data_IF_052220561387
#
_entry.id   IF_052220561387
#
_cell.length_a   1.000
_cell.length_b   1.000
_cell.length_c   1.000
_cell.angle_alpha   90.00
_cell.angle_beta   90.00
_cell.angle_gamma   90.00
#
_symmetry.space_group_name_H-M   'P 1'
#
loop_
_entity.id
_entity.type
_entity.pdbx_description
1 polymer ?
#
# COMPACT_ATOMS: atom_id res chain seq x y z
N UNK A 1 -0.02 -2.80 6.27
CA UNK A 1 0.04 -4.35 5.17
C UNK A 1 0.28 -5.91 5.66
N UNK A 2 1.47 -5.68 6.61
CA UNK A 2 2.19 -6.88 7.17
C UNK A 2 0.88 -7.63 8.59
N UNK A 3 1.03 -6.68 9.32
CA UNK A 3 -0.24 -6.99 9.97
C UNK A 3 -1.65 -8.08 9.34
N UNK A 4 -2.01 -7.39 8.47
CA UNK A 4 -3.13 -8.18 7.67
C UNK A 4 -3.03 -9.51 6.98
N UNK A 5 -1.50 -9.79 6.67
CA UNK A 5 -1.02 -11.26 6.30
C UNK A 5 -0.42 -11.91 7.24
N UNK A 6 -0.61 -11.20 9.01
CA UNK A 6 0.16 -11.79 9.62
C UNK A 6 1.73 -12.09 9.70
N UNK A 7 2.34 -11.22 8.97
CA UNK A 7 4.00 -11.04 8.78
C UNK A 7 4.53 -10.36 9.32
N UNK A 8 4.05 -10.12 11.18
CA UNK A 8 4.64 -9.33 11.50
C UNK A 8 5.70 -9.82 12.46
N UNK A 9 7.25 -9.48 12.47
CA UNK A 9 8.64 -10.16 12.75
C UNK A 9 8.54 -9.91 14.04
N UNK A 10 8.64 -11.07 14.88
CA UNK A 10 9.38 -11.09 16.09
C UNK A 10 9.78 -10.29 16.60
N UNK A 11 10.04 -9.52 17.65
CA UNK A 11 9.15 -9.93 18.99
C UNK A 11 7.60 -9.06 18.90
N UNK A 12 7.21 -8.60 17.81
CA UNK A 12 6.19 -7.79 17.21
C UNK A 12 4.91 -8.93 17.28
N UNK A 13 3.79 -8.10 17.60
CA UNK A 13 2.10 -9.06 17.56
C UNK A 13 1.55 -8.09 17.92
N UNK A 14 0.16 -9.01 17.37
CA UNK A 14 -0.93 -7.70 17.21
C UNK A 14 -1.42 -7.83 18.67
N UNK A 15 -1.01 -6.83 19.61
CA UNK A 15 -2.09 -6.33 20.72
C UNK A 15 -3.01 -6.41 20.91
N UNK A 16 -4.21 -5.64 19.91
CA UNK A 16 -5.73 -5.46 20.19
C UNK A 16 -6.00 -5.77 18.64
N UNK A 17 -7.45 -5.35 18.86
CA UNK A 17 -8.24 -5.58 17.52
C UNK A 17 -8.56 -7.23 16.57
N UNK A 18 -9.01 -6.60 15.80
CA UNK A 18 -9.28 -7.94 14.98
C UNK A 18 -9.14 -7.70 13.48
N UNK A 19 -8.98 -8.75 12.50
CA UNK A 19 -9.04 -8.15 11.13
C UNK A 19 -9.57 -9.58 10.26
N UNK A 20 -10.61 -8.88 9.65
CA UNK A 20 -11.91 -9.36 9.26
C UNK A 20 -11.63 -9.57 7.73
N UNK A 21 -11.51 -11.00 7.18
CA UNK A 21 -11.88 -10.71 5.15
C UNK A 21 -12.70 -11.95 5.01
N UNK A 22 -13.70 -11.72 3.77
CA UNK A 22 -15.05 -12.43 3.23
C UNK A 22 -15.75 -12.76 4.73
N UNK A 23 -15.79 -12.20 6.05
CA UNK A 23 -16.89 -12.07 7.13
C UNK A 23 -16.20 -13.45 7.78
N UNK A 24 -14.92 -13.28 8.13
CA UNK A 24 -14.03 -14.18 8.37
C UNK A 24 -13.05 -13.33 9.25
N UNK A 25 -12.87 -13.33 10.89
CA UNK A 25 -11.31 -13.16 11.65
C UNK A 25 -10.40 -14.00 11.17
N UNK A 26 -9.31 -13.03 10.37
CA UNK A 26 -8.05 -13.82 10.48
C UNK A 26 -7.00 -13.84 11.30
N UNK A 27 -7.29 -12.33 11.87
CA UNK A 27 -6.17 -12.36 12.57
C UNK A 27 -5.49 -13.22 14.00
N UNK A 28 -6.52 -14.14 14.10
CA UNK A 28 -6.32 -15.34 15.20
C UNK A 28 -6.00 -16.66 14.88
N UNK A 29 -5.91 -16.71 13.34
CA UNK A 29 -5.64 -18.03 12.08
C UNK A 29 -3.80 -18.08 12.49
N UNK A 30 -3.90 -19.57 12.73
CA UNK A 30 -2.98 -20.57 12.72
C UNK A 30 -1.70 -19.85 11.69
N UNK A 31 -0.74 -20.36 11.79
CA UNK A 31 0.00 -19.98 10.41
C UNK A 31 -0.09 -21.22 9.14
N UNK A 32 -0.84 -22.04 9.10
CA UNK A 32 -1.08 -23.25 8.34
C UNK A 32 -2.53 -22.67 7.48
N UNK A 33 -3.59 -22.00 8.35
CA UNK A 33 -4.51 -21.76 7.77
C UNK A 33 -4.26 -20.34 6.96
N UNK A 34 -2.99 -19.15 7.67
CA UNK A 34 -2.47 -18.05 7.09
C UNK A 34 -1.98 -18.50 5.47
N UNK A 35 -0.93 -19.20 5.39
CA UNK A 35 -0.70 -19.90 4.65
C UNK A 35 -1.62 -20.11 3.16
N UNK A 36 -2.98 -20.52 3.35
CA UNK A 36 -3.91 -20.63 2.31
C UNK A 36 -4.54 -19.58 1.93
N UNK A 37 -4.20 -18.09 2.44
CA UNK A 37 -4.90 -16.96 2.37
C UNK A 37 -3.40 -15.87 1.46
N UNK A 38 -2.40 -16.28 2.47
CA UNK A 38 -1.22 -15.42 1.59
C UNK A 38 -0.79 -15.84 0.44
N UNK A 39 -0.61 -14.90 -0.43
CA UNK A 39 -0.08 -15.46 -1.41
C UNK A 39 -1.59 -15.97 -2.82
N UNK A 40 -2.89 -16.00 -2.13
CA UNK A 40 -3.74 -16.79 -2.94
C UNK A 40 -5.12 -15.69 -2.78
N UNK A 41 -5.49 -15.49 -1.71
CA UNK A 41 -7.03 -14.78 -1.38
C UNK A 41 -6.24 -13.24 -1.24
N UNK A 42 -5.49 -13.26 -0.66
CA UNK A 42 -4.51 -11.51 -0.19
C UNK A 42 -2.90 -11.81 -0.67
N UNK A 43 -3.02 -11.15 -1.56
CA UNK A 43 -1.45 -10.64 -2.18
C UNK A 43 -1.00 -9.48 -2.14
N UNK A 44 0.58 -9.77 -1.62
CA UNK A 44 1.16 -8.33 -1.29
C UNK A 44 2.27 -8.35 -2.16
N UNK A 45 2.38 -6.88 -2.30
CA UNK A 45 3.22 -6.03 -3.29
C UNK A 45 4.17 -5.51 -2.42
N UNK A 46 5.81 -5.96 -2.33
CA UNK A 46 6.71 -5.24 -1.45
C UNK A 46 7.27 -4.30 -1.22
N UNK A 47 7.64 -2.87 -0.66
CA UNK A 47 8.41 -1.99 -0.99
C UNK A 47 9.72 -2.35 -1.88
N UNK A 48 10.67 -3.18 -1.79
CA UNK A 48 11.61 -3.26 -2.40
C UNK A 48 11.91 -4.57 -3.35
N UNK A 49 11.50 -4.29 -4.65
CA UNK A 49 11.38 -5.09 -5.54
C UNK A 49 12.90 -6.04 -5.52
N UNK A 50 14.24 -5.76 -5.50
CA UNK A 50 15.63 -6.22 -4.75
C UNK A 50 14.94 -7.58 -4.13
N UNK A 51 14.93 -7.19 -3.27
CA UNK A 51 14.36 -8.27 -1.99
C UNK A 51 13.51 -9.17 -2.38
N UNK A 52 12.60 -8.99 -3.07
CA UNK A 52 11.47 -10.01 -3.15
C UNK A 52 12.13 -10.75 -4.19
N UNK A 53 12.65 -10.89 -5.41
CA UNK A 53 12.99 -11.64 -6.23
C UNK A 53 14.23 -12.09 -5.39
N UNK A 54 13.95 -13.67 -5.57
CA UNK A 54 15.60 -14.25 -5.48
C UNK A 54 16.38 -14.46 -6.50
N UNK A 55 17.17 -13.94 -6.60
CA UNK A 55 18.87 -13.55 -7.36
C UNK A 55 19.14 -14.86 -7.96
N UNK A 56 19.19 -16.24 -7.49
CA UNK A 56 19.69 -17.17 -8.09
C UNK A 56 18.82 -18.20 -8.63
N UNK A 57 17.40 -17.99 -8.69
CA UNK A 57 16.58 -18.79 -9.49
C UNK A 57 15.70 -17.38 -10.84
N UNK A 58 15.51 -18.23 -11.50
CA UNK A 58 14.87 -17.72 -13.22
C UNK A 58 13.65 -17.09 -12.42
N UNK A 59 12.63 -16.31 -13.53
CA UNK A 59 11.72 -15.65 -12.93
C UNK A 59 10.62 -16.69 -13.64
N UNK A 60 10.44 -17.46 -14.42
CA UNK A 60 9.90 -18.66 -14.79
C UNK A 60 9.84 -19.69 -13.34
N UNK A 61 10.86 -19.74 -13.41
CA UNK A 61 10.81 -21.04 -11.79
C UNK A 61 10.39 -20.25 -10.87
N UNK A 62 10.72 -18.74 -10.46
CA UNK A 62 9.79 -18.46 -9.16
C UNK A 62 7.98 -18.33 -8.98
N UNK A 63 7.84 -17.92 -10.25
CA UNK A 63 6.39 -18.36 -11.24
C UNK A 63 5.30 -19.38 -10.89
N UNK A 64 6.42 -20.45 -11.27
CA UNK A 64 5.81 -21.63 -11.26
C UNK A 64 5.87 -22.68 -9.95
N UNK A 65 6.67 -22.15 -9.07
CA UNK A 65 6.92 -22.47 -7.92
C UNK A 65 5.36 -21.67 -6.89
N UNK A 66 5.71 -20.60 -6.76
CA UNK A 66 4.30 -19.72 -6.39
C UNK A 66 2.92 -20.30 -6.62
N UNK A 67 2.64 -20.38 -7.96
CA UNK A 67 1.58 -20.87 -8.09
C UNK A 67 1.48 -22.59 -7.50
N UNK A 68 2.07 -23.17 -7.52
CA UNK A 68 2.47 -24.64 -7.14
C UNK A 68 2.52 -24.99 -5.99
N UNK A 69 2.64 -24.00 -4.79
CA UNK A 69 2.57 -23.61 -3.58
C UNK A 69 1.09 -23.30 -3.16
N UNK A 70 0.40 -23.32 -3.93
CA UNK A 70 -1.58 -22.83 -3.68
C UNK A 70 -2.29 -24.13 -4.89
N UNK A 71 -1.88 -24.08 -5.45
CA UNK A 71 -2.42 -25.07 -6.61
C UNK A 71 -1.81 -26.41 -7.08
N UNK A 72 -2.41 -27.71 -7.00
CA UNK A 72 -2.40 -28.72 -7.49
C UNK A 72 -2.07 -29.25 -9.45
N UNK A 73 -1.39 -28.29 -10.04
CA UNK A 73 -0.93 -28.27 -11.05
C UNK A 73 0.47 -28.50 -11.72
N UNK A 74 -0.08 -29.20 -12.84
CA UNK A 74 1.80 -29.43 -13.56
C UNK A 74 2.20 -28.25 -13.66
N UNK A 75 3.67 -28.38 -14.14
CA UNK A 75 4.49 -27.53 -14.64
C UNK A 75 4.30 -26.80 -15.80
N UNK A 76 3.44 -27.65 -16.93
CA UNK A 76 3.45 -27.29 -17.86
C UNK A 76 2.27 -25.93 -18.18
N UNK A 77 1.30 -26.63 -17.08
CA UNK A 77 0.05 -25.40 -16.88
C UNK A 77 0.26 -24.20 -15.69
N UNK A 78 1.24 -24.54 -15.29
CA UNK A 78 2.40 -23.74 -14.38
C UNK A 78 2.15 -22.50 -14.73
N UNK A 79 3.23 -22.70 -16.26
CA UNK A 79 3.89 -22.16 -17.29
C UNK A 79 3.24 -21.03 -17.94
N UNK A 80 1.81 -21.90 -18.63
CA UNK A 80 0.67 -21.56 -19.47
C UNK A 80 0.51 -20.42 -18.47
N UNK A 81 -0.14 -20.60 -17.32
CA UNK A 81 -0.59 -19.21 -16.41
C UNK A 81 0.41 -18.17 -16.44
N UNK A 82 1.82 -18.75 -15.78
CA UNK A 82 2.84 -17.42 -15.59
C UNK A 82 3.37 -17.03 -16.95
N UNK A 83 2.94 -17.30 -18.39
CA UNK A 83 2.82 -16.58 -19.31
C UNK A 83 1.86 -15.85 -19.57
N UNK A 84 0.65 -16.08 -19.26
CA UNK A 84 -0.68 -15.19 -19.41
C UNK A 84 -0.36 -14.32 -18.60
N UNK A 85 -0.10 -14.15 -17.20
CA UNK A 85 0.02 -12.96 -16.03
C UNK A 85 1.37 -12.72 -16.54
N UNK A 86 2.11 -12.83 -17.42
CA UNK A 86 3.44 -11.86 -18.26
C UNK A 86 2.86 -10.61 -18.91
N UNK A 87 1.85 -11.71 -19.88
CA UNK A 87 0.93 -10.48 -20.73
C UNK A 87 0.11 -10.01 -20.79
N UNK A 88 -0.32 -10.38 -19.24
CA UNK A 88 -1.40 -9.22 -18.67
C UNK A 88 -0.80 -7.73 -18.13
N UNK A 89 0.67 -8.10 -17.68
CA UNK A 89 1.52 -6.59 -17.31
C UNK A 89 2.12 -6.19 -18.15
N UNK A 90 1.49 -7.05 -19.69
CA UNK A 90 2.32 -5.68 -20.64
C UNK A 90 3.64 -6.08 -20.81
N UNK A 91 4.26 -7.23 -20.06
CA UNK A 91 5.69 -7.73 -20.27
C UNK A 91 6.48 -8.18 -21.69
N UNK A 92 7.10 -7.31 -22.19
CA UNK A 92 7.92 -6.91 -23.36
C UNK A 92 8.26 -8.67 -23.31
N UNK A 93 8.19 -9.23 -24.77
CA UNK A 93 9.14 -10.66 -25.12
C UNK A 93 8.62 -11.52 -23.89
N UNK A 94 7.67 -11.69 -23.43
CA UNK A 94 7.48 -12.74 -22.05
C UNK A 94 7.79 -13.88 -21.85
N UNK A 95 8.35 -14.94 -23.04
CA UNK A 95 8.73 -15.85 -23.64
C UNK A 95 9.98 -15.99 -23.09
N UNK A 96 11.16 -14.77 -23.47
CA UNK A 96 11.69 -14.83 -23.14
C UNK A 96 12.44 -14.01 -21.65
N UNK A 97 11.70 -13.81 -21.02
CA UNK A 97 11.72 -12.91 -19.51
C UNK A 97 11.34 -14.35 -18.38
N UNK A 98 10.64 -15.41 -18.49
CA UNK A 98 10.44 -16.69 -17.94
C UNK A 98 11.43 -17.28 -17.47
N UNK A 99 12.49 -17.26 -18.58
CA UNK A 99 14.25 -17.64 -18.76
C UNK A 99 15.41 -17.21 -18.11
N UNK A 100 14.89 -15.78 -18.02
CA UNK A 100 15.60 -14.13 -17.33
C UNK A 100 15.63 -15.12 -15.68
N UNK A 101 17.33 -14.01 -15.54
CA UNK A 101 17.29 -13.75 -13.84
C UNK A 101 17.32 -12.63 -13.32
N UNK A 102 16.82 -12.09 -11.87
CA UNK A 102 15.73 -11.28 -11.37
C UNK A 102 17.37 -9.62 -11.94
N UNK A 103 18.21 -10.07 -12.23
CA UNK A 103 19.13 -9.41 -12.53
C UNK A 103 19.46 -8.84 -14.09
N UNK A 104 19.06 -9.34 -14.93
CA UNK A 104 19.12 -9.20 -16.23
C UNK A 104 18.41 -8.02 -16.76
N UNK A 105 17.28 -7.59 -15.61
CA UNK A 105 15.98 -6.97 -16.04
C UNK A 105 16.00 -5.41 -15.29
N UNK A 106 15.43 -4.35 -16.03
CA UNK A 106 15.30 -2.93 -15.62
C UNK A 106 14.86 -3.15 -14.55
N UNK A 107 14.23 -1.83 -13.44
CA UNK A 107 13.63 -1.58 -12.25
C UNK A 107 12.29 -2.05 -12.56
N UNK A 108 11.83 -1.27 -13.46
CA UNK A 108 10.19 -1.27 -13.98
C UNK A 108 9.73 -2.91 -14.91
N UNK A 109 10.70 -3.64 -15.33
CA UNK A 109 10.64 -5.08 -15.49
C UNK A 109 10.07 -5.88 -14.31
N UNK A 110 11.54 -5.50 -13.44
CA UNK A 110 10.95 -6.78 -12.11
C UNK A 110 9.87 -6.24 -11.38
N UNK A 111 9.69 -4.81 -11.48
CA UNK A 111 8.00 -4.65 -10.63
C UNK A 111 6.79 -5.02 -11.71
N UNK A 112 6.89 -5.18 -12.67
CA UNK A 112 5.63 -5.90 -13.59
C UNK A 112 6.27 -6.78 -13.58
N UNK A 113 6.68 -7.60 -13.27
CA UNK A 113 7.06 -9.07 -12.78
C UNK A 113 6.54 -9.88 -11.65
N UNK A 114 6.94 -7.96 -10.25
CA UNK A 114 6.21 -8.51 -8.93
C UNK A 114 5.07 -8.46 -9.01
N UNK A 115 4.26 -7.78 -9.89
CA UNK A 115 2.86 -7.87 -10.00
C UNK A 115 2.13 -9.20 -10.47
N UNK A 116 2.91 -9.39 -11.61
CA UNK A 116 2.17 -10.82 -12.42
C UNK A 116 2.48 -11.59 -11.42
N UNK A 117 3.57 -11.82 -10.33
CA UNK A 117 3.35 -12.91 -9.27
C UNK A 117 2.30 -12.57 -8.63
N UNK A 118 2.22 -11.48 -8.02
CA UNK A 118 0.84 -11.09 -7.33
C UNK A 118 -0.46 -11.86 -7.81
N UNK A 119 -0.50 -11.51 -9.11
CA UNK A 119 -1.67 -11.88 -9.49
C UNK A 119 -1.41 -13.63 -10.12
N UNK A 120 -0.70 -14.54 -9.78
CA UNK A 120 -1.21 -15.64 -10.03
C UNK A 120 -1.95 -16.70 -9.63
N UNK A 121 -2.26 -16.74 -8.19
CA UNK A 121 -3.36 -17.02 -7.81
C UNK A 121 -4.52 -16.24 -7.96
N UNK A 122 -5.11 -15.55 -8.93
CA UNK A 122 -6.12 -14.39 -8.70
C UNK A 122 -6.98 -14.35 -7.38
N UNK A 123 -6.14 -13.42 -6.76
CA UNK A 123 -6.35 -13.00 -5.76
C UNK A 123 -7.62 -11.68 -5.40
N UNK A 124 -8.62 -11.49 -4.57
CA UNK A 124 -9.78 -10.98 -4.02
C UNK A 124 -9.09 -9.62 -3.57
N UNK A 125 -7.66 -9.79 -3.13
CA UNK A 125 -7.29 -8.09 -2.75
C UNK A 125 -5.87 -8.10 -2.74
N UNK A 126 -5.45 -7.08 -3.31
CA UNK A 126 -4.14 -6.90 -3.62
C UNK A 126 -3.44 -5.91 -2.48
N UNK A 127 -2.39 -5.98 -1.62
CA UNK A 127 -1.51 -5.09 -0.67
C UNK A 127 -0.47 -4.59 -1.41
N UNK A 128 -0.48 -3.34 -2.14
CA UNK A 128 0.95 -2.82 -2.72
C UNK A 128 1.14 -1.41 -1.66
N UNK A 129 2.68 -2.46 -1.08
CA UNK A 129 3.11 -1.36 0.13
C UNK A 129 4.30 -0.72 -0.99
N UNK A 130 4.39 1.07 -1.44
CA UNK A 130 5.08 1.54 -1.99
C UNK A 130 5.63 1.31 -2.93
N UNK A 131 4.53 0.71 -4.07
CA UNK A 131 5.09 -0.14 -5.23
C UNK A 131 6.14 0.44 -6.25
N UNK A 132 5.99 1.91 -6.09
CA UNK A 132 6.88 2.42 -7.33
C UNK A 132 8.58 2.82 -6.84
N UNK A 133 8.34 2.84 -5.38
CA UNK A 133 9.71 3.54 -4.98
C UNK A 133 11.00 2.59 -5.26
N UNK A 134 11.85 3.38 -5.63
CA UNK A 134 13.15 3.69 -6.35
C UNK A 134 12.61 3.51 -7.87
N UNK A 135 11.74 3.57 -8.39
CA UNK A 135 11.55 3.91 -9.56
C UNK A 135 11.33 5.15 -10.66
N UNK A 136 11.55 5.67 -11.33
CA UNK A 136 11.69 7.31 -12.33
C UNK A 136 10.25 7.61 -12.70
N UNK A 137 9.84 8.88 -12.24
CA UNK A 137 8.75 9.33 -12.31
C UNK A 137 7.99 8.54 -13.50
N UNK A 138 8.32 8.39 -14.50
CA UNK A 138 7.81 7.80 -15.47
C UNK A 138 7.20 6.65 -15.62
N UNK A 139 8.14 5.64 -15.15
CA UNK A 139 7.88 4.61 -14.84
C UNK A 139 6.55 4.33 -13.84
N UNK A 140 6.64 5.42 -12.84
CA UNK A 140 5.95 5.12 -11.56
C UNK A 140 4.40 5.41 -11.94
N UNK A 141 4.55 6.20 -13.19
CA UNK A 141 2.61 6.26 -13.55
C UNK A 141 2.35 5.25 -14.29
N UNK A 142 3.27 4.91 -15.22
CA UNK A 142 3.12 3.51 -15.95
C UNK A 142 2.71 2.40 -14.88
N UNK A 143 3.16 1.87 -13.90
CA UNK A 143 2.75 1.10 -12.83
C UNK A 143 1.60 1.20 -12.26
N UNK A 144 1.28 2.71 -11.87
CA UNK A 144 0.23 2.78 -11.14
C UNK A 144 -1.48 2.71 -12.17
N UNK A 145 -0.83 3.44 -13.34
CA UNK A 145 -2.50 2.94 -14.24
C UNK A 145 -2.04 1.20 -14.27
N UNK A 146 -1.28 0.97 -14.74
CA UNK A 146 -1.23 -0.26 -14.92
C UNK A 146 -2.08 -1.35 -13.64
N UNK A 147 -1.34 -0.97 -12.22
CA UNK A 147 -2.19 -1.34 -11.04
C UNK A 147 -3.68 -1.09 -10.99
N UNK A 148 -4.16 -0.22 -11.53
CA UNK A 148 -5.45 0.37 -11.50
C UNK A 148 -6.58 -0.15 -12.54
N UNK A 149 -5.71 -0.37 -13.75
CA UNK A 149 -6.42 -1.12 -15.21
C UNK A 149 -6.94 -2.54 -14.49
N UNK A 150 -5.63 -3.42 -13.97
CA UNK A 150 -5.69 -4.85 -13.91
C UNK A 150 -6.83 -4.69 -12.55
N UNK A 151 -7.09 -3.80 -11.38
CA UNK A 151 -7.74 -4.03 -10.26
C UNK A 151 -9.51 -3.92 -11.19
N UNK A 152 -9.43 -3.05 -11.88
CA UNK A 152 -10.97 -2.67 -12.58
C UNK A 152 -11.50 -3.69 -13.26
N UNK A 153 -10.23 -4.66 -14.32
CA UNK A 153 -10.47 -5.38 -14.87
C UNK A 153 -10.65 -6.95 -14.04
N UNK A 154 -9.93 -7.53 -13.33
CA UNK A 154 -9.72 -8.94 -12.63
C UNK A 154 -11.02 -8.19 -11.52
N UNK A 155 -11.60 -7.49 -11.20
CA UNK A 155 -12.44 -6.88 -10.47
C UNK A 155 -12.06 -7.61 -8.48
N UNK A 156 -10.78 -6.78 -8.61
CA UNK A 156 -10.23 -7.04 -6.72
C UNK A 156 -9.99 -5.74 -6.25
N UNK A 157 -9.70 -5.63 -5.25
CA UNK A 157 -9.93 -4.80 -3.66
C UNK A 157 -8.25 -4.20 -3.96
N UNK A 158 -8.09 -3.08 -3.67
CA UNK A 158 -6.71 -2.66 -4.15
C UNK A 158 -6.31 -1.91 -2.68
N UNK A 159 -5.03 -2.06 -1.66
CA UNK A 159 -4.95 -1.65 -0.67
C UNK A 159 -3.28 -0.51 -0.61
N UNK A 160 -3.69 0.88 -0.80
CA UNK A 160 -2.12 1.29 -1.61
C UNK A 160 -1.96 2.06 -0.38
N UNK A 161 -0.95 1.19 -0.04
CA UNK A 161 -0.03 1.97 0.93
C UNK A 161 1.05 3.21 0.19
N UNK A 162 1.25 4.59 0.32
CA UNK A 162 2.18 5.17 0.07
C UNK A 162 2.24 6.22 0.41
N UNK A 163 3.19 7.47 0.24
CA UNK A 163 3.73 8.90 1.41
C UNK A 163 3.32 10.10 -0.07
N UNK A 164 3.41 9.63 -1.30
CA UNK A 164 2.85 10.07 -2.25
C UNK A 164 0.90 10.24 -2.47
N UNK A 165 0.75 11.49 -1.91
CA UNK A 165 -0.55 12.23 -1.99
C UNK A 165 -1.09 12.28 -3.46
N UNK A 166 -0.19 12.85 -4.52
CA UNK A 166 -0.31 12.68 -5.59
C UNK A 166 -1.13 11.43 -6.13
N UNK A 167 -0.30 10.80 -6.22
CA UNK A 167 -0.58 9.00 -6.61
C UNK A 167 -2.17 8.63 -6.46
N UNK A 168 -1.93 8.71 -5.10
CA UNK A 168 -3.37 8.02 -3.89
C UNK A 168 -4.46 8.92 -4.81
N UNK A 169 -4.32 10.33 -5.12
CA UNK A 169 -5.93 11.20 -5.84
C UNK A 169 -6.14 10.59 -6.99
N UNK A 170 -5.33 9.88 -7.71
CA UNK A 170 -5.79 9.16 -8.82
C UNK A 170 -6.22 7.98 -9.04
N UNK A 171 -5.92 7.26 -8.11
CA UNK A 171 -5.94 5.59 -8.29
C UNK A 171 -6.66 5.10 -7.15
N UNK A 172 -7.37 6.20 -5.84
CA UNK A 172 -7.76 5.42 -4.84
C UNK A 172 -9.55 6.16 -5.27
N UNK A 173 -10.63 5.44 -4.55
CA UNK A 173 -11.85 5.83 -3.94
C UNK A 173 -11.62 6.37 -2.42
N UNK A 174 -11.24 5.63 -1.94
CA UNK A 174 -10.54 6.23 -0.21
C UNK A 174 -9.39 6.21 0.26
N UNK A 175 -9.78 7.33 1.12
CA UNK A 175 -7.89 7.61 1.61
C UNK A 175 -8.12 7.28 3.15
N UNK A 176 -7.09 6.80 3.60
CA UNK A 176 -6.69 7.29 5.17
C UNK A 176 -5.18 7.69 5.43
N UNK A 177 -5.20 9.10 6.04
CA UNK A 177 -4.51 9.61 6.54
C UNK A 177 -3.88 8.84 7.54
N UNK A 178 -2.57 8.97 7.89
CA UNK A 178 -1.93 7.90 9.66
C UNK A 178 -0.83 9.44 9.80
N UNK A 179 -0.66 8.98 11.30
CA UNK A 179 0.16 10.11 11.75
C UNK A 179 0.28 9.25 13.06
N UNK A 180 1.57 9.05 13.25
CA UNK A 180 1.81 8.55 14.55
C UNK A 180 1.21 6.97 14.86
N UNK A 181 1.46 6.20 13.81
CA UNK A 181 0.47 5.10 13.79
C UNK A 181 -1.26 4.85 14.21
N UNK A 182 -1.61 6.40 14.18
CA UNK A 182 -3.06 6.22 14.29
C UNK A 182 -3.51 6.85 13.06
N UNK A 183 -5.09 6.59 12.30
CA UNK A 183 -5.62 7.15 11.16
C UNK A 183 -6.13 8.31 11.89
N UNK A 184 -5.62 9.55 11.40
CA UNK A 184 -6.36 10.51 11.71
C UNK A 184 -7.00 11.49 10.91
N UNK A 185 -7.37 11.05 9.66
CA UNK A 185 -8.39 11.69 8.94
C UNK A 185 -8.89 10.24 7.78
N UNK A 186 -10.03 10.21 7.22
CA UNK A 186 -10.89 9.20 6.61
C UNK A 186 -11.77 9.54 5.98
N UNK A 187 -11.73 8.98 4.52
CA UNK A 187 -13.03 10.00 3.72
C UNK A 187 -12.83 9.49 2.16
N UNK A 188 -14.11 9.63 1.32
CA UNK A 188 -13.87 9.54 -0.42
C UNK A 188 -12.27 9.97 -0.57
N UNK A 189 -11.46 10.47 -1.28
CA UNK A 189 -10.58 10.80 -1.89
C UNK A 189 -10.53 11.94 -2.20
N UNK A 190 -11.51 12.38 -3.24
CA UNK A 190 -11.91 13.87 -3.76
C UNK A 190 -11.66 14.75 -2.91
N UNK A 191 -12.98 14.07 -1.82
CA UNK A 191 -13.22 15.00 -0.26
C UNK A 191 -12.23 15.02 0.52
N UNK A 192 -11.47 14.32 0.68
CA UNK A 192 -10.04 14.97 1.68
C UNK A 192 -8.96 15.56 0.53
N UNK A 193 -8.92 15.14 -0.31
CA UNK A 193 -7.48 16.14 -0.82
C UNK A 193 -8.31 17.86 -1.36
N UNK A 194 -9.24 17.83 -1.82
CA UNK A 194 -9.35 19.44 -1.41
C UNK A 194 -10.15 20.09 -0.48
N UNK A 195 -10.99 18.86 0.81
CA UNK A 195 -11.27 19.82 1.39
C UNK A 195 -10.73 18.95 2.95
N UNK A 196 -9.85 18.75 2.83
CA UNK A 196 -8.92 18.59 4.19
C UNK A 196 -9.63 18.61 5.43
N UNK A 197 -9.56 18.11 6.43
CA UNK A 197 -10.11 18.65 8.21
C UNK A 197 -8.94 18.73 8.65
N UNK A 198 -8.24 17.93 9.22
CA UNK A 198 -7.43 17.92 9.95
C UNK A 198 -6.30 18.65 9.37
N UNK A 199 -5.36 19.22 10.35
CA UNK A 199 -4.52 20.55 10.25
C UNK A 199 -3.35 19.61 9.90
N UNK A 200 -2.84 18.47 9.81
CA UNK A 200 -1.44 18.17 9.77
C UNK A 200 -2.04 17.44 7.82
N UNK A 201 -2.96 16.71 7.27
CA UNK A 201 -3.54 16.24 6.09
C UNK A 201 -3.62 17.67 5.29
N UNK A 202 -3.70 19.10 6.02
CA UNK A 202 -3.74 20.19 5.24
C UNK A 202 -2.50 20.38 4.85
N UNK A 203 -1.60 20.73 6.08
CA UNK A 203 -0.16 21.00 5.93
C UNK A 203 0.25 19.79 4.86
N UNK A 204 -0.16 18.92 4.77
CA UNK A 204 0.94 17.97 3.98
C UNK A 204 0.22 17.61 2.07
N UNK A 205 -1.03 18.42 2.10
CA UNK A 205 -1.56 18.53 0.94
C UNK A 205 -0.89 19.86 0.03
N UNK A 206 -0.92 20.85 0.99
CA UNK A 206 -0.14 22.26 1.12
C UNK A 206 1.88 22.32 0.76
N UNK A 207 2.32 20.82 0.93
CA UNK A 207 3.53 20.43 0.86
C UNK A 207 3.62 20.35 -0.31
N UNK A 208 2.61 19.65 -1.32
CA UNK A 208 2.75 19.17 -2.72
C UNK A 208 2.98 19.95 -4.27
N UNK A 209 4.08 20.00 -5.03
CA UNK A 209 4.44 21.40 -5.31
C UNK A 209 3.65 21.67 -6.22
N UNK A 210 2.49 20.72 -6.89
CA UNK A 210 1.50 20.96 -8.20
C UNK A 210 -0.11 22.26 -7.04
N UNK A 211 0.33 22.16 -5.78
CA UNK A 211 -0.88 22.68 -4.98
C UNK A 211 -0.53 24.44 -5.23
N UNK A 212 0.67 24.53 -5.70
CA UNK A 212 0.85 26.44 -4.81
C UNK A 212 1.21 26.78 -6.42
N UNK A 213 0.88 28.30 -7.02
CA UNK A 213 0.67 28.77 -7.50
C UNK A 213 2.69 29.08 -7.73
N UNK A 214 3.28 29.01 -9.25
CA UNK A 214 4.63 29.03 -9.11
C UNK A 214 5.12 30.19 -8.38
N UNK A 215 6.22 30.23 -7.93
CA UNK A 215 7.28 31.00 -7.28
C UNK A 215 6.68 31.50 -5.66
N UNK A 216 5.78 30.88 -5.56
CA UNK A 216 5.90 30.86 -4.03
C UNK A 216 6.20 29.96 -3.16
N UNK A 217 7.02 29.41 -1.77
CA UNK A 217 7.49 28.71 -1.15
C UNK A 217 5.97 27.63 -0.62
N UNK A 218 6.96 26.41 -0.55
CA UNK A 218 5.95 25.00 -0.17
C UNK A 218 5.54 25.28 1.07
N UNK A 219 4.59 25.46 1.90
CA UNK A 219 4.22 24.91 2.82
C UNK A 219 5.00 23.80 3.68
N UNK A 220 5.88 24.07 4.51
CA UNK A 220 6.63 22.77 5.65
C UNK A 220 6.22 23.01 6.77
N UNK A 221 5.44 21.36 7.09
CA UNK A 221 4.75 21.19 8.02
C UNK A 221 6.18 21.46 9.61
N UNK A 222 5.98 22.07 10.26
CA UNK A 222 6.83 22.53 11.77
C UNK A 222 7.60 21.63 12.35
N UNK A 223 8.75 21.43 13.10
CA UNK A 223 8.97 20.00 13.64
C UNK A 223 9.50 18.94 13.09
N UNK A 224 9.73 18.02 14.34
CA UNK A 224 10.09 16.44 13.58
C UNK A 224 8.71 15.39 14.27
N UNK A 225 8.37 14.70 13.46
CA UNK A 225 7.69 13.87 13.40
C UNK A 225 8.01 12.76 14.88
N UNK A 226 6.86 12.77 16.16
CA UNK A 226 7.37 11.80 17.50
C UNK A 226 7.54 10.63 17.13
N UNK A 227 8.55 10.07 17.81
CA UNK A 227 8.75 8.64 17.60
C UNK A 227 7.60 7.72 18.33
N UNK A 228 7.67 6.49 17.42
CA UNK A 228 6.45 5.89 18.00
C UNK A 228 7.07 5.46 19.87
N UNK A 229 7.95 5.56 20.40
CA UNK A 229 8.06 5.16 21.78
C UNK A 229 8.04 6.59 22.43
N UNK A 230 7.93 7.32 22.14
CA UNK A 230 7.66 8.84 22.63
C UNK A 230 7.37 9.51 22.52
N UNK A 231 5.59 9.26 21.99
CA UNK A 231 4.00 10.38 21.46
C UNK A 231 4.23 10.83 22.61
N UNK A 232 3.86 12.32 22.16
CA UNK A 232 3.35 13.68 23.35
C UNK A 232 1.94 13.01 23.57
N UNK A 233 1.31 13.56 24.80
CA UNK A 233 -0.05 13.52 25.22
C UNK A 233 -1.05 14.10 24.75
N UNK A 234 -2.19 13.46 24.55
CA UNK A 234 -3.23 14.04 23.96
C UNK A 234 -3.36 13.89 22.05
N UNK A 235 -3.16 14.42 21.19
CA UNK A 235 -2.86 14.30 20.10
C UNK A 235 -1.78 14.21 19.64
N UNK A 236 -1.25 13.62 18.93
CA UNK A 236 -0.21 13.37 18.60
C UNK A 236 0.40 14.00 17.96
N UNK A 237 -0.17 15.28 17.19
CA UNK A 237 0.40 16.00 16.30
C UNK A 237 0.75 17.24 16.80
N UNK A 238 -0.13 17.21 18.53
CA UNK A 238 -0.38 18.90 19.33
C UNK A 238 1.02 19.63 19.18
N UNK A 239 2.32 19.32 18.83
CA UNK A 239 3.35 20.42 19.12
C UNK A 239 3.95 20.51 18.19
N UNK A 240 3.17 20.39 16.82
CA UNK A 240 3.35 20.38 15.10
C UNK A 240 2.38 21.50 14.80
N UNK A 241 1.21 21.52 15.64
CA UNK A 241 -0.01 21.96 15.09
C UNK A 241 -0.11 23.34 15.21
N UNK A 242 -0.93 24.71 14.41
CA UNK A 242 -0.77 25.84 14.43
C UNK A 242 -2.17 25.92 14.84
N UNK A 243 -3.21 25.41 15.45
CA UNK A 243 -3.93 25.86 15.87
C UNK A 243 -4.11 24.65 16.92
N UNK A 244 -2.94 24.23 17.82
CA UNK A 244 -3.26 23.02 19.01
C UNK A 244 -4.05 24.01 20.27
N UNK A 245 -4.64 23.85 21.08
CA UNK A 245 -5.33 24.49 22.43
C UNK A 245 -5.04 23.41 23.43
N UNK A 246 -5.41 23.97 24.65
CA UNK A 246 -4.73 22.77 25.93
C UNK A 246 -5.75 21.94 25.84
N UNK A 247 -6.60 21.23 25.54
CA UNK A 247 -7.32 20.02 25.11
C UNK A 247 -6.29 19.53 24.50
N UNK A 248 -5.96 19.65 22.99
CA UNK A 248 -5.30 18.70 22.28
C UNK A 248 -3.82 18.30 22.98
N UNK A 249 -3.21 18.69 24.29
CA UNK A 249 -2.22 18.37 24.84
C UNK A 249 -2.70 17.29 26.21
N UNK A 250 -3.49 17.02 26.61
CA UNK A 250 -4.49 16.18 27.49
C UNK A 250 -5.28 15.20 26.97
N UNK A 251 -6.43 14.84 25.73
CA UNK A 251 -7.33 14.28 25.56
C UNK A 251 -6.32 14.19 24.08
N UNK A 252 -6.82 12.72 23.68
CA UNK A 252 -6.36 12.03 22.00
C UNK A 252 -7.81 12.37 21.54
N UNK A 253 -7.65 13.00 20.64
CA UNK A 253 -9.06 13.48 20.00
C UNK A 253 -9.74 11.84 18.93
N UNK A 254 -10.64 11.50 19.10
CA UNK A 254 -11.69 10.39 18.65
C UNK A 254 -11.69 10.57 17.20
N UNK A 255 -11.68 9.54 16.51
CA UNK A 255 -12.16 9.75 14.91
C UNK A 255 -13.49 9.55 14.61
N UNK A 256 -14.34 10.68 14.23
CA UNK A 256 -15.31 10.98 14.11
C UNK A 256 -15.80 11.42 12.79
N UNK A 257 -17.08 11.29 12.43
CA UNK A 257 -17.76 11.97 11.09
C UNK A 257 -17.82 13.78 11.38
N UNK A 258 -17.26 14.33 10.78
CA UNK A 258 -17.09 16.00 10.89
C UNK A 258 -18.19 16.58 9.64
N UNK A 259 -17.95 16.22 8.33
CA UNK A 259 -18.24 16.96 7.23
C UNK A 259 -18.13 16.06 6.27
N UNK A 260 -18.88 16.50 5.19
CA UNK A 260 -19.27 15.55 3.78
C UNK A 260 -18.28 14.07 3.93
N UNK A 261 -18.80 13.24 4.99
CA UNK A 261 -18.39 12.22 4.64
C UNK A 261 -17.30 11.87 4.89
N UNK A 262 -16.31 12.88 5.58
CA UNK A 262 -15.22 12.84 6.58
C UNK A 262 -15.57 12.55 7.68
N UNK A 263 -14.05 11.54 7.97
CA UNK A 263 -13.76 11.61 9.31
C UNK A 263 -13.06 12.07 9.76
N UNK A 264 -12.64 12.88 11.10
CA UNK A 264 -11.41 13.27 11.55
C UNK A 264 -11.20 13.09 12.67
N UNK A 265 -9.81 12.99 13.32
CA UNK A 265 -9.44 12.42 14.59
C UNK A 265 -8.59 14.11 14.97
N UNK A 266 -10.17 15.05 15.68
CA UNK A 266 -9.44 16.63 15.43
C UNK A 266 -10.55 17.36 16.83
N UNK A 267 -9.96 17.99 17.64
CA UNK A 267 -10.61 18.84 18.71
C UNK A 267 -11.26 20.09 18.16
N UNK A 268 -10.08 20.67 17.24
CA UNK A 268 -10.31 21.56 17.11
C UNK A 268 -11.07 22.35 15.47
N UNK A 269 -11.95 21.18 14.77
CA UNK A 269 -12.41 21.25 13.34
C UNK A 269 -13.42 20.11 13.30
#
# INVERSE_FOLDING_TARGET
>A
GFAIINLISKPGYISRGSIHFEGKEISAYPPEKMRKIRGNRISMIFQDPMMTLNPVYTIGFQMIETLRAHRDISKSEARAIALEKLKLVQMPSPEKRLAQYPHELSGGMRQRIIIAISLLADPAIIIADEPTTALDVTIQAEIMDLLQELCEKEKMGLILITHDLGVVSQVTEKIAVMYAGKIIEYGPTDTVVHHPVHPYTIGLIGSIPGSIEPGKDLKQIPGMMPTLTNIPPGCAFNPRCELAADICTRQTPVLEEKQNGIMAACHMK
#
